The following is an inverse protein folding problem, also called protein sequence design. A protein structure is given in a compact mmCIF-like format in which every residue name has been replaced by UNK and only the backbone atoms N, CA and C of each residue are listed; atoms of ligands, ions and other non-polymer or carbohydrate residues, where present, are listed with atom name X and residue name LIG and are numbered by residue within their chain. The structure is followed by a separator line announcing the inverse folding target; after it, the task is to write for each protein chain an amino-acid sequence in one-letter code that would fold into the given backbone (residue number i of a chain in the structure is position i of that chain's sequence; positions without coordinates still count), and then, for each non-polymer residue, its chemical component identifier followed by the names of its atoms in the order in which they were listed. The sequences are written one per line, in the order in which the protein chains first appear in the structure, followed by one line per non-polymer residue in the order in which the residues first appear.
data_IF_519340376851
#
_entry.id   IF_519340376851
#
_cell.length_a   1.000
_cell.length_b   1.000
_cell.length_c   1.000
_cell.angle_alpha   90.00
_cell.angle_beta   90.00
_cell.angle_gamma   90.00
#
_symmetry.space_group_name_H-M   'P 1'
#
loop_
_entity.id
_entity.type
_entity.pdbx_description
1 polymer ?
#
# COMPACT_ATOMS: atom_id res chain seq x y z
N UNK A 1 34.64 -16.57 -79.62
CA UNK A 1 33.64 -15.55 -79.06
C UNK A 1 32.82 -16.29 -78.16
N UNK A 2 32.46 -17.81 -77.98
CA UNK A 2 32.08 -18.33 -77.05
C UNK A 2 32.85 -18.63 -75.57
N UNK A 3 33.34 -18.78 -75.39
CA UNK A 3 34.59 -18.40 -74.25
C UNK A 3 34.63 -17.41 -73.66
N UNK A 4 34.63 -16.24 -74.79
CA UNK A 4 34.34 -14.77 -74.06
C UNK A 4 33.11 -14.48 -73.20
N UNK A 5 32.08 -15.14 -73.70
CA UNK A 5 30.26 -15.26 -73.14
C UNK A 5 29.94 -16.03 -71.72
N UNK A 6 30.95 -16.89 -71.90
CA UNK A 6 30.91 -17.69 -70.71
C UNK A 6 31.79 -16.77 -69.50
N UNK A 7 33.35 -16.50 -69.56
CA UNK A 7 33.77 -15.68 -69.00
C UNK A 7 32.74 -14.26 -68.41
N UNK A 8 31.91 -13.80 -69.13
CA UNK A 8 31.34 -12.70 -69.17
C UNK A 8 30.51 -13.11 -67.75
N UNK A 9 29.83 -14.38 -68.28
CA UNK A 9 28.57 -14.83 -67.19
C UNK A 9 29.15 -14.93 -66.06
N UNK A 10 30.36 -15.60 -65.64
CA UNK A 10 30.72 -15.96 -64.46
C UNK A 10 30.98 -14.86 -64.09
N UNK A 11 31.76 -13.93 -64.35
CA UNK A 11 31.91 -12.74 -63.71
C UNK A 11 30.48 -11.82 -63.56
N UNK A 12 29.70 -11.83 -63.98
CA UNK A 12 28.13 -11.25 -63.32
C UNK A 12 27.72 -12.16 -62.43
N UNK A 13 28.22 -13.04 -62.21
CA UNK A 13 27.40 -14.13 -61.32
C UNK A 13 27.88 -13.82 -59.95
N UNK A 14 29.16 -13.42 -59.93
CA UNK A 14 29.73 -13.29 -58.61
C UNK A 14 29.66 -11.85 -58.24
N UNK A 15 28.95 -10.93 -58.69
CA UNK A 15 29.05 -9.53 -58.12
C UNK A 15 27.18 -9.42 -57.71
N UNK A 16 26.96 -10.59 -57.66
CA UNK A 16 24.96 -10.62 -57.55
C UNK A 16 25.46 -11.48 -55.87
N UNK A 17 26.25 -11.78 -55.32
CA UNK A 17 26.18 -12.34 -53.90
C UNK A 17 26.88 -10.87 -53.17
N UNK A 18 26.94 -10.13 -52.92
CA UNK A 18 27.08 -9.26 -51.79
C UNK A 18 25.91 -8.99 -50.84
N UNK A 19 25.51 -9.85 -50.07
CA UNK A 19 24.10 -9.53 -49.14
C UNK A 19 24.89 -8.58 -48.59
N UNK A 20 24.74 -7.68 -48.59
CA UNK A 20 25.26 -6.59 -47.43
C UNK A 20 24.81 -6.89 -45.77
N UNK A 21 25.60 -7.27 -45.29
CA UNK A 21 25.00 -7.72 -43.88
C UNK A 21 24.76 -6.15 -43.10
N UNK A 22 23.02 -5.65 -43.20
CA UNK A 22 22.89 -4.26 -42.45
C UNK A 22 22.45 -5.51 -41.19
N UNK A 23 23.10 -5.32 -39.90
CA UNK A 23 22.49 -5.68 -38.92
C UNK A 23 21.06 -5.70 -38.75
N UNK A 24 20.53 -6.40 -38.33
CA UNK A 24 18.99 -5.68 -38.17
C UNK A 24 18.56 -5.18 -36.96
N UNK A 25 17.91 -4.29 -36.92
CA UNK A 25 17.54 -3.13 -36.26
C UNK A 25 17.10 -3.42 -34.26
N UNK A 26 17.10 -4.97 -34.42
CA UNK A 26 16.67 -5.64 -33.10
C UNK A 26 18.17 -6.27 -32.78
N UNK A 27 18.84 -6.54 -33.79
CA UNK A 27 20.18 -6.58 -33.05
C UNK A 27 21.51 -5.84 -32.33
N UNK A 28 21.04 -4.37 -32.79
CA UNK A 28 21.77 -3.25 -32.26
C UNK A 28 21.56 -2.83 -30.85
N UNK A 29 20.05 -3.67 -30.60
CA UNK A 29 19.40 -3.02 -29.18
C UNK A 29 19.87 -4.38 -28.23
N UNK A 30 20.51 -5.80 -28.99
CA UNK A 30 20.19 -6.85 -28.06
C UNK A 30 19.46 -8.20 -28.03
N UNK A 31 17.81 -7.25 -28.89
CA UNK A 31 16.66 -8.07 -28.44
C UNK A 31 16.96 -9.12 -29.48
N UNK A 32 15.83 -10.14 -29.05
CA UNK A 32 15.40 -11.37 -30.00
C UNK A 32 14.13 -10.62 -30.78
N UNK A 33 14.50 -11.54 -32.23
CA UNK A 33 13.58 -11.19 -33.33
C UNK A 33 12.26 -11.33 -32.31
N UNK A 34 11.86 -12.06 -31.82
CA UNK A 34 10.01 -12.61 -31.17
C UNK A 34 10.33 -11.20 -30.13
N UNK A 35 11.50 -10.30 -29.02
CA UNK A 35 10.84 -9.58 -28.32
C UNK A 35 10.52 -8.12 -29.03
N UNK A 36 11.34 -8.03 -30.36
CA UNK A 36 11.01 -6.88 -31.16
C UNK A 36 9.66 -7.34 -31.93
N UNK A 37 9.29 -8.03 -32.11
CA UNK A 37 7.78 -8.68 -32.56
C UNK A 37 6.90 -8.17 -31.65
N UNK A 38 7.15 -8.68 -30.40
CA UNK A 38 6.36 -8.09 -29.04
C UNK A 38 6.15 -7.02 -29.12
N UNK A 39 7.05 -5.70 -29.20
CA UNK A 39 7.29 -4.38 -28.81
C UNK A 39 6.39 -3.83 -30.13
N UNK A 40 6.56 -4.03 -31.05
CA UNK A 40 5.90 -3.93 -32.52
C UNK A 40 4.01 -3.95 -32.46
N UNK A 41 3.81 -5.28 -31.48
CA UNK A 41 2.31 -5.74 -31.45
C UNK A 41 2.01 -4.72 -30.18
N UNK A 42 2.48 -4.66 -29.25
CA UNK A 42 1.90 -4.04 -28.56
C UNK A 42 2.22 -1.99 -28.12
N UNK A 43 2.96 -1.85 -29.29
CA UNK A 43 3.07 -0.36 -29.73
C UNK A 43 3.90 0.46 -28.40
N UNK A 44 5.21 -0.68 -27.98
CA UNK A 44 5.56 0.43 -26.79
C UNK A 44 6.80 1.42 -27.84
N UNK A 45 6.58 2.42 -26.98
CA UNK A 45 7.56 3.02 -27.13
C UNK A 45 8.64 2.99 -27.05
N UNK A 46 9.62 3.48 -27.85
CA UNK A 46 11.22 2.74 -28.25
C UNK A 46 11.97 3.47 -26.97
N UNK A 47 11.43 4.42 -25.93
CA UNK A 47 11.93 5.19 -25.05
C UNK A 47 11.61 4.23 -23.90
N UNK A 48 10.69 3.63 -23.73
CA UNK A 48 10.39 2.89 -22.81
C UNK A 48 10.94 1.84 -22.91
N UNK A 49 10.99 0.80 -24.03
CA UNK A 49 11.89 0.02 -24.34
C UNK A 49 13.63 -0.07 -23.87
N UNK A 50 14.26 1.11 -23.85
CA UNK A 50 15.59 1.87 -23.66
C UNK A 50 15.68 1.39 -22.45
N UNK A 51 14.34 2.30 -21.33
CA UNK A 51 14.28 2.13 -19.99
C UNK A 51 14.06 0.87 -19.42
N UNK A 52 13.41 0.01 -20.30
CA UNK A 52 13.68 -1.25 -19.42
C UNK A 52 14.56 -2.27 -19.68
N UNK A 53 15.27 -2.22 -21.41
CA UNK A 53 16.66 -2.74 -21.07
C UNK A 53 18.02 -2.27 -20.26
N UNK A 54 17.93 -0.93 -19.80
CA UNK A 54 18.78 -0.22 -18.73
C UNK A 54 18.52 -0.44 -17.65
N UNK A 55 17.49 -1.42 -16.98
CA UNK A 55 16.55 -1.73 -15.75
C UNK A 55 16.72 -3.47 -15.83
N UNK A 56 17.22 -4.19 -16.69
CA UNK A 56 17.34 -5.33 -16.89
C UNK A 56 16.39 -5.97 -16.56
N UNK A 57 15.22 -5.47 -16.91
CA UNK A 57 14.03 -5.89 -17.37
C UNK A 57 13.65 -6.85 -18.79
N UNK A 58 12.93 -7.93 -18.85
CA UNK A 58 12.63 -8.38 -20.20
C UNK A 58 11.23 -7.91 -20.72
N UNK A 59 11.10 -7.39 -21.80
CA UNK A 59 9.90 -6.90 -22.04
C UNK A 59 8.85 -7.99 -22.26
N UNK A 60 9.18 -9.26 -22.16
CA UNK A 60 8.19 -10.51 -22.07
C UNK A 60 7.53 -10.17 -20.44
N UNK A 61 8.93 -9.96 -19.82
CA UNK A 61 7.99 -10.01 -18.06
C UNK A 61 6.90 -8.47 -18.29
N UNK A 62 7.88 -7.69 -18.98
CA UNK A 62 7.15 -6.60 -18.67
C UNK A 62 5.78 -6.59 -19.35
N UNK A 63 5.64 -6.71 -20.23
CA UNK A 63 3.90 -7.16 -20.59
C UNK A 63 2.93 -8.49 -20.13
N UNK A 64 3.87 -8.97 -18.96
CA UNK A 64 2.52 -10.10 -18.17
C UNK A 64 2.35 -8.47 -16.98
N UNK A 65 2.62 -7.41 -17.09
CA UNK A 65 2.19 -6.70 -16.08
C UNK A 65 2.63 -7.32 -14.15
N UNK A 66 3.43 -7.70 -13.83
CA UNK A 66 3.54 -8.18 -12.51
C UNK A 66 2.88 -7.10 -11.37
N UNK A 67 3.18 -5.74 -11.42
CA UNK A 67 3.10 -4.72 -10.69
C UNK A 67 1.59 -4.43 -10.61
N UNK A 68 1.02 -4.65 -11.40
CA UNK A 68 -0.58 -5.16 -11.43
C UNK A 68 -1.42 -5.83 -10.20
N UNK A 69 -0.73 -7.07 -10.13
CA UNK A 69 -1.02 -8.30 -9.23
C UNK A 69 -0.69 -7.98 -8.10
N UNK A 70 0.35 -7.13 -7.48
CA UNK A 70 0.98 -6.76 -6.35
C UNK A 70 0.10 -5.65 -6.16
N UNK A 71 -0.58 -5.03 -6.61
CA UNK A 71 -1.19 -3.57 -6.01
C UNK A 71 -0.01 -2.66 -6.15
N UNK A 72 0.89 -2.45 -6.63
CA UNK A 72 2.25 -2.00 -7.13
C UNK A 72 2.09 -0.86 -8.45
N UNK A 73 2.35 0.21 -8.14
CA UNK A 73 2.17 1.14 -9.16
C UNK A 73 3.86 0.69 -10.37
N UNK A 74 4.04 0.88 -11.28
CA UNK A 74 4.38 0.83 -12.66
C UNK A 74 5.94 1.28 -11.95
N UNK A 75 6.47 2.69 -12.40
CA UNK A 75 7.21 2.84 -11.86
C UNK A 75 7.45 2.70 -10.61
N UNK A 76 7.11 2.27 -9.60
CA UNK A 76 7.93 1.91 -8.92
C UNK A 76 8.24 -0.03 -8.41
N UNK A 77 7.28 -0.30 -9.69
CA UNK A 77 8.32 -1.71 -9.50
C UNK A 77 9.09 -1.53 -10.55
N UNK A 78 9.92 -1.05 -11.37
CA UNK A 78 10.84 -0.48 -12.34
C UNK A 78 11.70 -0.29 -11.41
N UNK A 79 11.57 0.61 -10.42
CA UNK A 79 12.58 1.65 -9.98
C UNK A 79 12.96 0.07 -8.50
N UNK A 80 12.21 -0.32 -8.20
CA UNK A 80 12.79 -1.59 -7.49
C UNK A 80 13.55 -3.04 -8.01
N UNK A 81 13.16 -3.46 -9.55
CA UNK A 81 13.97 -4.03 -10.25
C UNK A 81 15.10 -3.73 -10.73
N UNK A 82 15.61 -2.36 -11.20
CA UNK A 82 16.23 -1.37 -11.52
C UNK A 82 17.54 -1.34 -9.78
N UNK A 83 16.92 -1.43 -8.58
CA UNK A 83 17.54 -1.71 -7.94
C UNK A 83 18.32 -3.09 -7.00
N UNK A 84 17.98 -4.35 -8.22
CA UNK A 84 18.29 -5.35 -7.93
C UNK A 84 17.22 -6.26 -7.72
N UNK A 85 16.19 -5.92 -6.98
CA UNK A 85 15.50 -6.67 -6.80
C UNK A 85 14.77 -8.04 -7.70
N UNK A 86 14.12 -9.10 -7.31
CA UNK A 86 13.93 -10.12 -7.90
C UNK A 86 12.19 -9.85 -7.71
N UNK A 87 11.63 -10.27 -9.10
CA UNK A 87 9.80 -10.23 -8.91
C UNK A 87 9.21 -10.64 -7.86
N UNK A 88 9.81 -11.97 -7.13
CA UNK A 88 9.32 -12.64 -5.98
C UNK A 88 9.89 -11.44 -4.75
N UNK A 89 11.04 -11.44 -4.50
CA UNK A 89 11.24 -10.43 -3.42
C UNK A 89 10.46 -8.99 -3.11
N UNK A 90 10.11 -8.50 -4.13
CA UNK A 90 9.45 -7.19 -5.00
C UNK A 90 8.10 -7.90 -3.91
N UNK A 91 7.31 -8.48 -4.66
CA UNK A 91 6.28 -9.59 -4.08
C UNK A 91 5.83 -9.91 -2.60
N UNK A 92 7.05 -10.79 -2.08
CA UNK A 92 7.48 -10.94 -0.52
C UNK A 92 7.36 -9.43 0.43
N UNK A 93 8.22 -8.40 -0.19
CA UNK A 93 8.32 -7.07 0.67
C UNK A 93 6.90 -6.20 0.98
N UNK A 94 5.67 -6.56 -0.79
CA UNK A 94 4.52 -5.95 -0.84
C UNK A 94 3.84 -7.02 0.36
N UNK A 95 3.68 -8.32 0.16
CA UNK A 95 2.82 -8.78 1.12
C UNK A 95 3.27 -8.46 2.76
N UNK A 96 4.64 -8.74 2.75
CA UNK A 96 4.83 -8.42 4.44
C UNK A 96 4.59 -6.51 4.72
N UNK A 97 4.69 -5.81 3.84
CA UNK A 97 4.12 -4.51 4.12
C UNK A 97 2.13 -4.07 4.57
N UNK A 98 1.83 -4.72 3.55
CA UNK A 98 0.16 -4.89 3.52
C UNK A 98 -0.13 -5.92 4.79
N UNK A 99 0.62 -6.69 5.43
CA UNK A 99 0.34 -7.65 6.51
C UNK A 99 0.97 -6.74 7.45
N UNK A 100 1.99 -5.53 7.45
CA UNK A 100 2.20 -4.81 8.72
C UNK A 100 1.48 -3.71 8.96
N UNK A 101 0.78 -2.78 8.07
CA UNK A 101 -0.01 -1.97 7.52
C UNK A 101 -1.44 -2.39 8.59
N UNK A 102 -1.72 -4.03 8.17
CA UNK A 102 -3.17 -4.20 8.70
C UNK A 102 -3.04 -4.91 10.57
N UNK A 103 -1.85 -5.34 10.65
CA UNK A 103 -1.83 -5.70 11.83
C UNK A 103 -0.86 -4.47 12.52
N UNK A 104 -0.70 -3.40 12.71
CA UNK A 104 -0.27 -2.54 13.80
C UNK A 104 -1.62 -1.78 14.24
N UNK A 105 -2.86 -1.73 13.22
CA UNK A 105 -4.28 -1.21 13.28
C UNK A 105 -5.02 -2.48 14.48
N UNK A 106 -4.49 -3.60 13.94
CA UNK A 106 -5.66 -4.57 14.21
C UNK A 106 -4.71 -5.07 15.51
N UNK A 107 -3.68 -5.52 15.92
CA UNK A 107 -2.75 -6.25 16.89
C UNK A 107 -2.91 -5.01 18.06
N UNK A 108 -2.57 -4.00 18.22
CA UNK A 108 -2.72 -3.29 19.22
C UNK A 108 -3.73 -2.74 19.96
N UNK A 109 -5.44 -3.24 19.05
CA UNK A 109 -6.65 -3.07 19.46
C UNK A 109 -6.89 -3.94 20.13
N UNK A 110 -6.79 -5.26 19.85
CA UNK A 110 -7.16 -7.07 20.09
C UNK A 110 -5.99 -7.35 21.19
N UNK A 111 -5.08 -6.93 21.38
CA UNK A 111 -3.72 -7.64 22.85
C UNK A 111 -4.73 -6.55 24.05
N UNK A 112 -5.35 -5.52 23.27
CA UNK A 112 -5.35 -4.70 24.05
C UNK A 112 -7.05 -5.34 25.16
N UNK A 113 -8.15 -5.58 24.38
CA UNK A 113 -9.37 -5.92 24.17
C UNK A 113 -9.20 -7.47 24.90
N UNK A 114 -7.83 -8.65 24.84
CA UNK A 114 -7.44 -9.38 25.49
C UNK A 114 -7.17 -9.43 26.77
N UNK A 115 -5.75 -8.85 26.99
CA UNK A 115 -5.54 -8.53 28.46
C UNK A 115 -6.37 -8.38 29.56
N UNK A 116 -7.30 -7.48 29.34
CA UNK A 116 -8.27 -7.39 30.06
C UNK A 116 -9.67 -7.81 29.51
N UNK A 117 -10.10 -8.55 30.30
CA UNK A 117 -11.24 -9.68 30.36
C UNK A 117 -12.60 -8.57 30.30
N UNK A 118 -12.66 -6.98 30.12
CA UNK A 118 -13.09 -6.21 30.50
C UNK A 118 -12.82 -5.04 29.41
N UNK A 119 -12.40 -5.42 28.01
CA UNK A 119 -12.27 -4.61 26.90
C UNK A 119 -13.13 -3.52 26.43
N UNK A 120 -14.44 -3.88 26.81
CA UNK A 120 -15.68 -2.99 26.48
C UNK A 120 -15.92 -2.39 27.36
N UNK A 121 -15.22 -2.29 28.58
CA UNK A 121 -16.14 -1.40 29.45
C UNK A 121 -14.75 -0.27 29.61
N UNK A 122 -13.34 -0.74 29.57
CA UNK A 122 -11.93 0.30 29.30
C UNK A 122 -12.35 0.94 27.73
N UNK A 123 -13.28 1.07 26.51
CA UNK A 123 -13.20 1.65 25.24
C UNK A 123 -14.47 2.13 25.78
N UNK A 124 -15.15 2.25 26.97
CA UNK A 124 -15.92 3.31 27.02
C UNK A 124 -15.82 4.15 28.30
N UNK A 125 -14.01 3.89 28.40
CA UNK A 125 -13.44 4.78 29.41
C UNK A 125 -12.69 6.06 28.47
N UNK A 126 -12.21 5.49 27.57
CA UNK A 126 -11.56 6.15 26.48
C UNK A 126 -12.32 7.24 25.63
N UNK A 127 -13.98 6.74 25.18
CA UNK A 127 -14.58 7.12 24.30
C UNK A 127 -15.48 7.26 25.59
N UNK A 128 -15.92 8.36 26.13
CA UNK A 128 -17.10 8.63 26.71
C UNK A 128 -18.47 8.65 25.29
N UNK A 129 -19.00 7.94 25.56
CA UNK A 129 -20.44 7.89 24.33
C UNK A 129 -20.51 7.19 23.31
N UNK A 130 -19.61 6.43 23.06
CA UNK A 130 -19.33 5.72 21.75
C UNK A 130 -19.86 4.21 21.96
N UNK A 131 -20.02 3.53 23.35
CA UNK A 131 -21.14 1.86 23.47
C UNK A 131 -22.68 2.75 23.60
N UNK A 132 -22.52 3.57 23.88
CA UNK A 132 -23.98 4.15 24.39
C UNK A 132 -24.73 4.56 22.95
N UNK A 133 -24.00 5.18 21.74
CA UNK A 133 -24.47 5.40 20.50
C UNK A 133 -24.88 4.14 19.58
N UNK A 134 -24.14 3.50 19.90
CA UNK A 134 -24.10 1.82 19.68
C UNK A 134 -25.73 1.23 20.11
N UNK A 135 -25.34 1.46 21.10
CA UNK A 135 -26.92 0.74 22.12
C UNK A 135 -28.27 1.73 21.87
N UNK A 136 -28.08 3.14 21.38
CA UNK A 136 -29.08 3.64 20.70
C UNK A 136 -29.74 4.53 21.89
N UNK A 137 -29.01 5.03 23.14
CA UNK A 137 -29.79 5.79 24.29
C UNK A 137 -28.77 7.24 23.80
N UNK A 138 -29.35 7.72 22.65
CA UNK A 138 -28.78 9.43 22.28
C UNK A 138 -28.96 10.17 23.29
N UNK A 139 -29.31 10.28 24.46
CA UNK A 139 -29.83 11.45 25.26
C UNK A 139 -28.36 11.20 26.31
N UNK A 140 -28.22 10.71 27.20
CA UNK A 140 -27.06 10.23 28.35
C UNK A 140 -25.08 10.25 26.87
N UNK A 141 -25.11 9.74 26.00
CA UNK A 141 -24.41 9.70 25.22
C UNK A 141 -24.21 10.92 24.83
N UNK A 142 -25.01 12.34 24.40
CA UNK A 142 -24.63 13.68 24.04
C UNK A 142 -23.91 14.22 25.38
N UNK A 143 -24.73 14.24 26.39
CA UNK A 143 -24.33 14.36 27.85
C UNK A 143 -22.83 14.52 28.16
N UNK A 144 -22.37 12.96 28.06
CA UNK A 144 -21.39 12.75 28.27
C UNK A 144 -19.91 13.27 27.66
N UNK A 145 -20.12 13.23 26.38
CA UNK A 145 -20.03 13.82 25.19
C UNK A 145 -18.96 15.15 25.12
N UNK A 146 -20.32 15.95 25.40
CA UNK A 146 -20.24 17.32 25.97
C UNK A 146 -19.40 18.13 27.02
N UNK A 147 -19.54 17.19 28.18
CA UNK A 147 -18.80 17.26 29.00
C UNK A 147 -17.56 16.91 29.07
N UNK A 148 -16.85 15.84 28.53
CA UNK A 148 -15.63 15.52 27.86
C UNK A 148 -14.55 16.38 26.74
N UNK A 149 -15.53 16.75 25.79
CA UNK A 149 -15.37 18.14 24.65
C UNK A 149 -14.62 19.42 25.61
N UNK A 150 -15.96 19.95 26.76
CA UNK A 150 -15.78 21.05 27.73
C UNK A 150 -14.18 20.90 28.45
N UNK A 151 -13.85 19.77 28.79
CA UNK A 151 -12.97 19.45 29.19
C UNK A 151 -11.89 19.32 28.71
N UNK A 152 -11.19 19.13 27.76
CA UNK A 152 -10.44 19.10 26.63
C UNK A 152 -10.40 20.44 26.18
N UNK A 153 -11.45 21.19 25.71
CA UNK A 153 -11.25 22.82 25.81
C UNK A 153 -10.70 23.47 26.45
N UNK A 154 -11.10 23.05 27.89
CA UNK A 154 -11.30 24.00 28.70
C UNK A 154 -9.24 23.53 28.76
N UNK A 155 -9.01 22.12 29.07
CA UNK A 155 -7.52 21.99 29.23
C UNK A 155 -6.37 22.49 27.79
N UNK A 156 -6.88 22.42 27.02
CA UNK A 156 -6.45 23.04 25.75
C UNK A 156 -6.00 24.52 25.91
N UNK A 157 -7.48 25.22 25.98
CA UNK A 157 -6.80 26.61 26.60
C UNK A 157 -6.21 27.30 27.48
N UNK A 158 -6.30 26.49 28.76
CA UNK A 158 -5.35 26.85 29.49
C UNK A 158 -4.23 26.47 29.98
N UNK A 159 -3.46 25.28 28.81
CA UNK A 159 -2.50 24.91 28.62
C UNK A 159 -2.05 26.09 28.10
N UNK A 160 -2.30 26.41 26.70
CA UNK A 160 -1.91 27.50 25.98
C UNK A 160 -1.68 28.69 26.85
N UNK A 161 -2.27 29.19 27.84
CA UNK A 161 -2.06 30.63 28.27
C UNK A 161 -1.43 30.25 29.64
N UNK A 162 -0.70 29.63 30.43
CA UNK A 162 -0.14 28.97 31.22
C UNK A 162 1.05 28.15 30.65
N UNK A 163 1.56 28.27 29.66
CA UNK A 163 3.20 27.09 29.12
C UNK A 163 3.18 26.20 30.46
N UNK A 164 1.94 25.64 30.46
CA UNK A 164 2.77 24.42 31.63
C UNK A 164 0.99 23.46 31.22
N UNK A 165 1.39 22.77 31.49
CA UNK A 165 0.44 20.97 31.64
C UNK A 165 -0.63 21.40 32.98
N UNK A 166 -1.36 22.01 32.77
CA UNK A 166 -2.74 22.20 33.46
C UNK A 166 -3.51 21.00 33.51
N UNK A 167 -3.11 19.84 34.87
CA UNK A 167 -3.69 18.80 34.76
C UNK A 167 -4.88 18.49 35.47
N UNK A 168 -5.24 19.62 36.30
CA UNK A 168 -6.43 19.93 37.43
C UNK A 168 -7.51 19.59 36.75
N UNK A 169 -8.03 20.36 36.03
CA UNK A 169 -9.25 19.66 35.13
C UNK A 169 -9.30 18.61 35.03
N UNK A 170 -8.11 17.57 34.35
CA UNK A 170 -8.67 16.56 33.89
C UNK A 170 -8.48 15.38 35.47
N UNK A 171 -7.56 15.40 35.99
CA UNK A 171 -7.99 14.68 37.35
C UNK A 171 -9.83 15.04 38.21
N UNK A 172 -10.02 16.30 38.37
CA UNK A 172 -11.21 16.56 38.74
C UNK A 172 -12.49 16.29 38.19
N UNK A 173 -12.19 16.57 37.04
CA UNK A 173 -13.89 16.11 36.33
C UNK A 173 -13.54 14.85 35.46
N UNK A 174 -12.62 14.68 34.66
CA UNK A 174 -13.11 13.28 33.72
C UNK A 174 -12.70 11.68 34.63
N UNK A 175 -11.72 11.86 36.27
CA UNK A 175 -11.48 10.60 36.86
C UNK A 175 -13.17 10.52 37.38
N UNK A 176 -14.08 11.40 37.75
CA UNK A 176 -14.91 11.35 38.45
C UNK A 176 -16.33 11.12 37.40
N UNK A 177 -15.53 11.15 36.17
CA UNK A 177 -16.82 11.33 34.57
C UNK A 177 -16.46 9.75 34.59
N UNK A 178 -15.45 9.41 34.55
CA UNK A 178 -14.99 7.66 34.17
C UNK A 178 -15.60 6.58 35.20
N UNK A 179 -15.34 7.10 36.17
CA UNK A 179 -15.48 6.10 37.53
C UNK A 179 -17.25 6.19 37.53
N UNK A 180 -17.97 6.87 37.13
CA UNK A 180 -19.75 7.08 36.99
C UNK A 180 -19.79 6.05 35.83
N UNK A 181 -19.15 6.87 35.04
CA UNK A 181 -20.03 5.60 33.52
C UNK A 181 -19.45 4.15 33.61
N UNK A 182 -18.35 3.47 34.85
CA UNK A 182 -17.87 2.15 34.64
C UNK A 182 -19.69 1.67 35.84
N UNK A 183 -19.84 2.81 36.77
CA UNK A 183 -20.86 2.26 37.76
C UNK A 183 -21.82 2.13 36.96
N UNK A 184 -22.53 3.08 36.22
CA UNK A 184 -23.46 2.88 35.59
C UNK A 184 -24.04 1.39 34.55
N UNK A 185 -22.28 1.25 33.63
CA UNK A 185 -22.47 0.11 32.79
C UNK A 185 -22.49 -1.24 33.69
N UNK A 186 -21.34 -1.48 35.10
CA UNK A 186 -21.78 -2.45 35.77
C UNK A 186 -23.42 -2.69 36.16
N UNK A 187 -23.71 -1.88 36.85
CA UNK A 187 -25.16 -2.28 37.27
C UNK A 187 -26.40 -2.48 36.17
N UNK A 188 -26.07 -1.57 34.57
CA UNK A 188 -27.21 -2.49 33.96
C UNK A 188 -27.18 -3.58 33.31
N UNK A 189 -25.52 -3.82 33.16
CA UNK A 189 -24.86 -5.11 32.66
C UNK A 189 -25.46 -6.65 33.97
N UNK A 190 -25.49 -6.10 34.84
CA UNK A 190 -26.15 -7.02 35.72
C UNK A 190 -27.68 -7.62 35.80
N UNK A 191 -28.62 -6.12 35.82
CA UNK A 191 -30.27 -6.10 35.41
C UNK A 191 -30.33 -7.30 33.81
N UNK A 192 -29.79 -6.99 32.54
CA UNK A 192 -29.94 -7.88 31.56
C UNK A 192 -29.51 -8.89 32.05
N UNK A 193 -28.86 -9.29 32.83
CA UNK A 193 -28.48 -10.89 33.19
C UNK A 193 -29.80 -11.85 33.77
N UNK A 194 -30.34 -10.66 34.68
CA UNK A 194 -31.22 -11.24 35.67
C UNK A 194 -32.94 -11.52 34.76
N UNK A 195 -33.14 -11.02 33.14
CA UNK A 195 -33.94 -11.07 32.65
C UNK A 195 -34.06 -11.89 30.99
N UNK A 196 -32.81 -13.07 31.50
CA UNK A 196 -32.26 -14.03 30.89
C UNK A 196 -33.23 -15.60 31.69
#
# INVERSE_FOLDING_TARGET
MRLFLIALLLLTAHSSFSQSFEPDPWDRLGLSKTEWLMIQDNNIPMKKVEQLLKSGIDISEYLQKPWENIGLSEEKWISKRRAGMTSESIENEQIANERTNSSYLHESFSEFNSLSGTGPAFSSLLLPGFQQFKDQRKAPAIAMVSLAASSLVLCTAGSIQRKQFFALPVFAILVPDMVWSYIDYKVHSNRKKSKL
#
